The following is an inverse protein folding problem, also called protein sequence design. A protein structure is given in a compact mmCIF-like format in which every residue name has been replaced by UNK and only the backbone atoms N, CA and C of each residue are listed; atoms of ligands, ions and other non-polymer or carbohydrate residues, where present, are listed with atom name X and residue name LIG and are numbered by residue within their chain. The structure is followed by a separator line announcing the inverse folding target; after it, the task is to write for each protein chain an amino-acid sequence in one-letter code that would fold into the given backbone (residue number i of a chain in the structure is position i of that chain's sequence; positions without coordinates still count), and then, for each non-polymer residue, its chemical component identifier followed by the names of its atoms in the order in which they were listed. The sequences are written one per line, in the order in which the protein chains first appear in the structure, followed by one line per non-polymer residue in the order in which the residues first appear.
data_IF_763750907413
#
_entry.id   IF_763750907413
#
_cell.length_a   1.000
_cell.length_b   1.000
_cell.length_c   1.000
_cell.angle_alpha   90.00
_cell.angle_beta   90.00
_cell.angle_gamma   90.00
#
_symmetry.space_group_name_H-M   'P 1'
#
loop_
_entity.id
_entity.type
_entity.pdbx_description
1 polymer ?
#
# COMPACT_ATOMS: atom_id res chain seq x y z
N UNK A 1 -71.36 -30.47 -9.61
CA UNK A 1 -70.63 -31.33 -9.43
C UNK A 1 -69.47 -31.03 -10.41
N UNK A 2 -68.34 -30.90 -10.45
CA UNK A 2 -66.99 -31.27 -9.73
C UNK A 2 -66.14 -29.98 -8.94
N UNK A 3 -66.05 -30.07 -7.72
CA UNK A 3 -64.75 -29.24 -7.54
C UNK A 3 -63.43 -29.68 -7.61
N UNK A 4 -62.35 -28.77 -8.03
CA UNK A 4 -60.92 -29.58 -7.59
C UNK A 4 -60.28 -27.87 -6.92
N UNK A 5 -59.50 -28.25 -5.77
CA UNK A 5 -59.31 -26.95 -4.99
C UNK A 5 -57.57 -27.82 -5.14
N UNK A 6 -56.17 -27.06 -5.72
CA UNK A 6 -54.40 -27.28 -5.71
C UNK A 6 -54.60 -26.31 -5.45
N UNK A 7 -53.89 -26.53 -4.28
CA UNK A 7 -52.42 -25.64 -3.63
C UNK A 7 -52.05 -24.78 -3.68
N UNK A 8 -51.99 -23.77 -2.31
CA UNK A 8 -50.96 -23.05 -1.78
C UNK A 8 -49.14 -22.79 -2.00
N UNK A 9 -48.80 -22.53 -3.14
CA UNK A 9 -47.09 -22.49 -3.02
C UNK A 9 -47.03 -21.11 -2.36
N UNK A 10 -46.46 -21.65 -0.75
CA UNK A 10 -45.61 -20.83 -0.05
C UNK A 10 -44.04 -19.66 -1.20
N UNK A 11 -44.35 -18.27 -1.52
CA UNK A 11 -43.27 -18.07 -1.46
C UNK A 11 -42.29 -17.59 -0.94
N UNK A 12 -41.61 -18.58 -0.94
CA UNK A 12 -40.59 -18.19 0.73
C UNK A 12 -38.97 -17.43 -0.43
N UNK A 13 -39.80 -15.94 0.10
CA UNK A 13 -39.06 -14.49 -0.02
C UNK A 13 -37.57 -15.25 0.05
N UNK A 14 -36.27 -15.02 -0.79
CA UNK A 14 -34.93 -15.22 -0.53
C UNK A 14 -35.36 -14.08 -0.22
N UNK A 15 -34.87 -13.43 0.95
CA UNK A 15 -34.09 -12.08 1.30
C UNK A 15 -32.77 -12.08 0.84
N UNK A 16 -32.73 -11.32 -0.16
CA UNK A 16 -31.26 -10.66 -0.31
C UNK A 16 -30.91 -10.45 0.07
N UNK A 17 -29.93 -10.55 0.73
CA UNK A 17 -28.86 -9.66 1.57
C UNK A 17 -28.26 -8.82 0.38
N UNK A 18 -28.75 -7.81 0.54
CA UNK A 18 -27.74 -6.86 -0.84
C UNK A 18 -27.10 -6.28 0.09
N UNK A 19 -25.68 -7.16 0.34
CA UNK A 19 -24.20 -6.47 0.54
C UNK A 19 -24.40 -5.61 -0.63
N UNK A 20 -24.52 -4.27 -0.31
CA UNK A 20 -24.04 -2.91 -1.43
C UNK A 20 -22.61 -3.22 -1.85
N UNK A 21 -22.62 -3.65 -2.85
CA UNK A 21 -20.71 -4.03 -3.48
C UNK A 21 -20.47 -2.57 -3.30
N UNK A 22 -19.68 -1.90 -2.60
CA UNK A 22 -19.29 -0.59 -2.87
C UNK A 22 -18.22 -1.09 -4.04
N UNK A 23 -18.25 -0.57 -5.30
CA UNK A 23 -16.94 -0.46 -6.23
C UNK A 23 -16.18 0.40 -5.83
N UNK A 24 -15.21 0.14 -5.24
CA UNK A 24 -13.93 1.25 -4.70
C UNK A 24 -13.42 1.66 -5.94
N UNK A 25 -13.43 1.01 -7.37
CA UNK A 25 -12.57 1.57 -8.44
C UNK A 25 -13.78 2.47 -9.12
N UNK A 26 -14.73 2.60 -8.53
CA UNK A 26 -15.80 3.89 -9.19
C UNK A 26 -15.80 5.30 -8.71
N UNK A 27 -14.57 4.86 -7.81
CA UNK A 27 -14.79 6.53 -7.02
C UNK A 27 -13.35 7.51 -8.21
N UNK A 28 -13.43 8.80 -7.70
CA UNK A 28 -12.13 9.82 -7.97
C UNK A 28 -10.90 9.37 -7.59
N UNK A 29 -9.92 9.07 -9.14
CA UNK A 29 -8.61 8.92 -8.51
C UNK A 29 -8.03 8.91 -7.29
N UNK A 30 -8.10 10.41 -6.90
CA UNK A 30 -7.67 10.74 -5.52
C UNK A 30 -8.14 9.96 -3.91
N UNK A 31 -9.49 9.94 -4.30
CA UNK A 31 -10.02 9.11 -3.55
C UNK A 31 -9.19 7.71 -3.23
N UNK A 32 -8.98 7.18 -4.50
CA UNK A 32 -8.48 5.86 -4.12
C UNK A 32 -6.79 6.28 -3.71
N UNK A 33 -5.99 6.87 -4.51
CA UNK A 33 -4.75 7.70 -3.66
C UNK A 33 -4.62 7.58 -2.59
N UNK A 34 -5.57 8.20 -1.57
CA UNK A 34 -5.50 8.38 -0.54
C UNK A 34 -5.68 7.32 0.06
N UNK A 35 -6.39 6.23 0.03
CA UNK A 35 -7.16 5.66 0.68
C UNK A 35 -5.59 4.31 0.72
N UNK A 36 -4.99 3.97 -0.44
CA UNK A 36 -3.43 3.52 -0.39
C UNK A 36 -2.53 3.94 -0.01
N UNK A 37 -2.55 5.56 0.21
CA UNK A 37 -1.74 6.03 0.88
C UNK A 37 -1.41 5.52 2.57
N UNK A 38 -2.90 4.86 3.38
CA UNK A 38 -3.04 4.46 4.22
C UNK A 38 -2.86 3.22 4.63
N UNK A 39 -2.30 2.31 3.62
CA UNK A 39 -2.38 1.14 3.74
C UNK A 39 -0.70 0.53 4.02
N UNK A 40 -0.19 -0.51 4.08
CA UNK A 40 1.18 -1.08 3.86
C UNK A 40 1.82 -0.83 1.92
N UNK A 41 3.19 -0.89 2.13
CA UNK A 41 3.87 -1.13 0.71
C UNK A 41 3.15 -2.25 0.22
N UNK A 42 3.40 -3.50 0.76
CA UNK A 42 2.49 -4.24 0.10
C UNK A 42 1.49 -4.51 -0.30
N UNK A 43 0.09 -4.23 0.43
CA UNK A 43 -1.23 -3.65 0.48
C UNK A 43 -1.47 -3.01 -1.12
N UNK A 44 -0.42 -2.04 -1.05
CA UNK A 44 -0.45 -1.39 -2.42
C UNK A 44 -0.10 -2.00 -3.75
N UNK A 45 1.28 -2.94 -3.43
CA UNK A 45 1.50 -3.74 -4.07
C UNK A 45 0.49 -5.20 -4.66
N UNK A 46 -0.32 -5.32 -3.89
CA UNK A 46 -1.30 -6.06 -4.14
C UNK A 46 -2.99 -5.54 -4.39
N UNK A 47 -3.10 -4.26 -4.10
CA UNK A 47 -4.52 -3.32 -5.00
C UNK A 47 -3.95 -2.97 -5.98
N UNK A 48 -2.71 -2.90 -6.54
CA UNK A 48 -2.30 -2.35 -8.22
C UNK A 48 -3.24 -3.72 -9.08
N UNK A 49 -3.05 -4.64 -8.57
CA UNK A 49 -3.62 -5.47 -9.61
C UNK A 49 -5.21 -5.75 -9.47
N UNK A 50 -5.78 -5.16 -8.98
CA UNK A 50 -7.44 -5.29 -8.92
C UNK A 50 -8.42 -4.92 -9.86
N UNK A 51 -7.72 -3.45 -10.44
CA UNK A 51 -8.02 -2.74 -11.83
C UNK A 51 -7.17 -1.73 -12.48
N UNK A 52 -7.60 -1.20 -13.24
CA UNK A 52 -6.50 -0.24 -13.98
C UNK A 52 -6.68 1.36 -12.94
N UNK A 53 -7.69 1.81 -12.33
CA UNK A 53 -7.89 2.75 -11.44
C UNK A 53 -7.13 2.31 -10.53
N UNK A 54 -6.75 1.12 -9.19
CA UNK A 54 -5.80 0.86 -8.47
C UNK A 54 -4.66 0.86 -9.38
N UNK A 55 -4.21 0.41 -10.38
CA UNK A 55 -2.87 0.05 -10.54
C UNK A 55 -2.48 1.85 -10.94
N UNK A 56 -3.25 2.89 -11.42
CA UNK A 56 -2.89 4.17 -11.77
C UNK A 56 -2.99 5.05 -10.10
N UNK A 57 -3.73 4.57 -9.44
CA UNK A 57 -3.20 5.25 -8.01
C UNK A 57 -2.36 4.17 -7.19
N UNK A 58 -1.52 3.30 -7.82
CA UNK A 58 -0.82 2.73 -6.85
C UNK A 58 0.53 3.19 -7.48
N UNK A 59 0.39 3.67 -8.82
CA UNK A 59 1.92 4.55 -9.71
C UNK A 59 1.94 6.26 -9.12
N UNK A 60 1.17 6.47 -8.23
CA UNK A 60 1.49 7.98 -7.44
C UNK A 60 2.61 8.73 -7.05
N UNK A 61 2.97 8.98 -6.69
CA UNK A 61 4.21 9.66 -6.14
C UNK A 61 3.33 9.87 -4.82
N UNK A 62 2.37 10.54 -4.56
CA UNK A 62 1.89 10.84 -3.31
C UNK A 62 1.42 9.14 -2.12
N UNK A 63 1.59 8.10 -2.87
CA UNK A 63 1.17 6.83 -2.09
C UNK A 63 2.38 6.98 -1.53
N UNK A 64 3.60 6.46 -2.53
CA UNK A 64 4.95 6.44 -2.19
C UNK A 64 5.53 7.42 -1.79
N UNK A 65 5.23 8.87 -1.41
CA UNK A 65 5.42 9.84 0.06
C UNK A 65 4.97 9.13 1.08
N UNK A 66 3.89 8.71 1.68
CA UNK A 66 3.56 8.27 2.70
C UNK A 66 4.20 7.14 3.12
N UNK A 67 4.86 6.18 2.46
CA UNK A 67 5.56 4.88 3.40
C UNK A 67 6.97 5.49 3.31
N UNK A 68 7.68 6.92 2.45
CA UNK A 68 8.85 7.58 2.90
C UNK A 68 8.60 8.17 4.57
N UNK A 69 10.26 8.00 4.95
CA UNK A 69 10.13 8.33 6.48
C UNK A 69 10.15 10.10 5.78
N UNK A 70 9.90 10.84 6.81
CA UNK A 70 9.74 12.10 7.14
C UNK A 70 11.27 12.94 6.58
N UNK A 71 12.18 12.59 7.17
CA UNK A 71 13.63 12.56 6.85
C UNK A 71 14.68 11.74 5.97
N UNK A 72 13.56 11.51 4.91
CA UNK A 72 14.13 11.00 4.03
C UNK A 72 14.70 11.81 3.09
N UNK A 73 14.85 12.63 2.63
CA UNK A 73 15.35 13.78 1.85
C UNK A 73 17.17 14.03 2.42
N UNK A 74 17.25 14.30 3.20
CA UNK A 74 18.37 14.11 4.03
C UNK A 74 19.31 13.79 4.22
N UNK A 75 19.05 11.64 3.98
CA UNK A 75 19.84 10.71 3.82
C UNK A 75 20.04 10.19 2.27
N UNK A 76 19.05 11.17 1.69
CA UNK A 76 19.74 10.78 0.24
C UNK A 76 21.04 11.47 -0.30
N UNK A 77 22.54 11.26 -1.18
CA UNK A 77 23.06 11.99 -1.13
C UNK A 77 22.70 12.81 -2.85
N UNK A 78 22.56 13.73 -2.98
CA UNK A 78 22.30 14.66 -4.12
C UNK A 78 22.73 14.28 -4.99
N UNK A 79 23.50 13.82 -5.38
CA UNK A 79 24.19 12.36 -6.70
C UNK A 79 23.14 11.69 -7.01
N UNK A 80 22.45 10.82 -6.56
CA UNK A 80 21.69 10.20 -6.72
C UNK A 80 19.86 10.81 -7.35
N UNK A 81 19.62 10.55 -8.17
CA UNK A 81 18.63 11.21 -8.64
C UNK A 81 17.29 10.11 -9.43
N UNK A 82 15.97 10.36 -8.63
CA UNK A 82 15.00 9.35 -8.91
C UNK A 82 14.04 9.47 -10.21
N UNK A 83 13.41 8.69 -11.01
CA UNK A 83 12.25 9.26 -11.51
C UNK A 83 10.88 9.62 -11.01
N UNK A 84 10.53 8.66 -9.82
CA UNK A 84 9.77 8.95 -9.25
C UNK A 84 10.06 8.02 -7.40
N UNK A 85 8.86 8.67 -6.58
CA UNK A 85 9.23 8.09 -5.12
C UNK A 85 8.89 6.23 -4.94
N UNK A 86 8.44 6.09 -5.93
CA UNK A 86 7.88 4.78 -6.13
C UNK A 86 9.56 4.00 -6.58
N UNK A 87 10.27 4.35 -7.28
CA UNK A 87 11.75 4.06 -7.81
C UNK A 87 12.33 4.01 -6.91
N UNK A 88 12.93 5.34 -6.11
CA UNK A 88 13.49 5.72 -4.66
C UNK A 88 13.13 4.55 -3.51
N UNK A 89 11.72 4.39 -3.40
CA UNK A 89 11.47 3.41 -2.14
C UNK A 89 12.12 2.62 -2.10
N UNK A 90 11.92 1.47 -4.13
CA UNK A 90 12.44 0.60 -4.26
C UNK A 90 14.07 0.20 -4.04
N UNK A 91 14.72 1.88 -4.57
CA UNK A 91 16.08 1.32 -4.17
C UNK A 91 16.52 1.74 -2.74
N UNK A 92 15.93 2.72 -2.27
CA UNK A 92 15.89 2.46 -0.62
C UNK A 92 15.52 1.02 0.17
N UNK A 93 15.52 -0.09 -0.49
CA UNK A 93 14.90 -1.61 -0.02
C UNK A 93 15.96 -2.05 -0.38
N UNK A 94 16.41 -1.77 -1.96
CA UNK A 94 17.64 -3.05 -2.30
C UNK A 94 18.67 -2.56 -1.94
N UNK A 95 19.21 -1.22 -1.71
CA UNK A 95 20.37 -0.62 -1.55
C UNK A 95 20.34 0.16 -0.29
N UNK A 96 21.24 -0.32 0.50
CA UNK A 96 21.62 0.25 2.01
C UNK A 96 22.51 1.55 2.01
N UNK A 97 22.21 2.52 2.17
CA UNK A 97 22.68 3.30 2.15
C UNK A 97 23.84 3.93 3.61
N UNK A 98 25.02 3.77 3.63
CA UNK A 98 25.85 4.18 4.69
C UNK A 98 25.69 5.85 4.73
N UNK A 99 25.98 5.73 6.49
CA UNK A 99 25.11 7.07 6.77
C UNK A 99 26.05 7.16 8.29
N UNK A 100 26.19 8.21 8.41
CA UNK A 100 27.37 9.10 9.77
C UNK A 100 28.81 8.83 9.45
N UNK A 101 29.40 8.95 8.52
CA UNK A 101 30.50 8.83 8.13
C UNK A 101 30.87 7.50 8.01
N UNK A 102 29.46 6.24 7.60
CA UNK A 102 29.94 5.02 7.48
C UNK A 102 30.22 4.30 8.50
N UNK A 103 29.47 4.52 9.99
CA UNK A 103 29.44 3.70 10.73
C UNK A 103 27.97 3.10 10.74
N UNK A 104 27.37 3.59 10.16
CA UNK A 104 25.73 2.99 10.47
C UNK A 104 25.35 2.94 8.55
N UNK A 105 24.56 1.62 8.43
CA UNK A 105 23.54 1.45 7.05
C UNK A 105 22.25 1.88 7.55
N UNK A 106 21.66 2.10 6.81
CA UNK A 106 20.22 2.34 6.45
C UNK A 106 19.48 1.63 5.03
N UNK A 107 18.44 1.25 5.29
CA UNK A 107 17.59 0.74 4.40
C UNK A 107 15.85 0.65 4.52
N UNK A 108 15.47 0.47 4.21
CA UNK A 108 13.52 0.25 3.90
C UNK A 108 13.14 -1.49 4.14
N UNK A 109 12.78 -1.47 5.43
CA UNK A 109 11.98 -2.98 4.71
C UNK A 109 10.62 -2.90 4.19
N UNK A 110 11.18 -3.66 2.97
CA UNK A 110 10.44 -3.48 1.17
C UNK A 110 8.81 -3.72 2.03
N UNK A 111 8.38 -4.39 2.75
CA UNK A 111 6.75 -4.78 2.76
C UNK A 111 6.08 -3.67 4.11
N UNK A 112 6.69 -3.21 5.12
CA UNK A 112 6.01 -2.49 5.76
C UNK A 112 6.43 -0.93 5.59
N UNK A 113 7.68 -0.80 4.93
CA UNK A 113 8.53 0.63 5.11
C UNK A 113 8.91 1.01 6.39
N UNK A 114 9.24 -0.13 6.85
CA UNK A 114 9.86 0.21 8.17
C UNK A 114 11.23 0.68 7.84
N UNK A 115 11.81 1.54 8.76
CA UNK A 115 13.16 1.61 8.86
C UNK A 115 14.53 0.47 9.23
N UNK A 116 15.13 0.42 8.53
CA UNK A 116 16.38 -0.70 9.47
C UNK A 116 17.74 0.03 9.56
N UNK A 117 18.25 -0.46 10.35
CA UNK A 117 19.63 -0.08 10.29
C UNK A 117 20.70 -0.83 11.05
N UNK A 118 22.10 -1.24 11.05
CA UNK A 118 23.14 -2.04 10.42
C UNK A 118 23.66 -1.19 11.52
N UNK A 119 24.53 -1.46 12.58
CA UNK A 119 25.72 -0.32 13.32
C UNK A 119 27.03 -1.29 13.38
N UNK A 120 28.03 -0.49 13.51
CA UNK A 120 29.45 -0.98 13.53
C UNK A 120 29.26 -1.41 14.73
N UNK A 121 30.19 -2.26 15.17
CA UNK A 121 30.35 -2.64 16.94
C UNK A 121 30.71 -1.28 17.40
N UNK A 122 31.77 -0.65 16.91
CA UNK A 122 31.70 0.32 17.29
C UNK A 122 30.95 1.90 17.88
N UNK A 123 29.73 1.32 17.08
CA UNK A 123 28.92 2.44 17.38
C UNK A 123 27.85 2.20 18.15
N UNK A 124 28.31 0.75 18.38
CA UNK A 124 26.75 0.14 19.07
C UNK A 124 27.24 0.08 20.94
N UNK A 125 26.08 1.08 21.44
CA UNK A 125 26.20 0.93 22.95
C UNK A 125 24.69 0.29 23.56
N UNK A 126 24.96 -0.34 24.37
CA UNK A 126 23.85 -1.20 25.01
C UNK A 126 23.78 -0.32 26.26
N UNK A 127 23.07 0.03 26.75
CA UNK A 127 22.24 0.82 28.40
C UNK A 127 21.53 -0.03 28.80
#
# INVERSE_FOLDING_TARGET
MKIEVSEMEERKGKGKIMCGTLDLSAHPLDCITLIISFTSPRDACRLSLVSTAFNSATESDAVWESFLPSQYQALIPSSLSFSSKKQLYLSLCENPLLIEARRKSFWLERGSGKKCYMLSPRDLTII
#
